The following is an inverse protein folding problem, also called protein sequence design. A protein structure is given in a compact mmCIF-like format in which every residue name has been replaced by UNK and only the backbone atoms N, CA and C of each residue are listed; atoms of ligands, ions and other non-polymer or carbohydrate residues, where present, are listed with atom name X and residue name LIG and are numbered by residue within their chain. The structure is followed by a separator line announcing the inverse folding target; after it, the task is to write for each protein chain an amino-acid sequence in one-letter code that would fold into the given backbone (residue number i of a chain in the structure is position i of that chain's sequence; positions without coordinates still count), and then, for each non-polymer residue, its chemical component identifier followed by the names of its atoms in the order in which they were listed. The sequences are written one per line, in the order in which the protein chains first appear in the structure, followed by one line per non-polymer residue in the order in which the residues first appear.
data_IF_529272869073
#
_entry.id   IF_529272869073
#
_cell.length_a   1.000
_cell.length_b   1.000
_cell.length_c   1.000
_cell.angle_alpha   90.00
_cell.angle_beta   90.00
_cell.angle_gamma   90.00
#
_symmetry.space_group_name_H-M   'P 1'
#
loop_
_entity.id
_entity.type
_entity.pdbx_description
1 polymer ?
#
# COMPACT_ATOMS: atom_id res chain seq x y z
N UNK A 1 -6.19 -0.02 -19.50
CA UNK A 1 -5.31 -0.10 -18.01
C UNK A 1 -3.97 0.01 -18.27
N UNK A 2 -3.59 0.40 -17.20
CA UNK A 2 -1.96 1.00 -16.96
C UNK A 2 -1.61 0.50 -15.69
N UNK A 3 -0.55 -0.53 -15.08
CA UNK A 3 0.27 -0.92 -14.17
C UNK A 3 1.07 -0.47 -14.20
N UNK A 4 1.77 0.09 -12.77
CA UNK A 4 3.02 0.83 -12.75
C UNK A 4 3.38 0.81 -11.74
N UNK A 5 4.84 0.72 -10.93
CA UNK A 5 5.31 0.30 -10.45
C UNK A 5 5.59 2.33 -9.49
N UNK A 6 4.91 2.53 -7.87
CA UNK A 6 5.33 3.90 -7.81
C UNK A 6 6.04 4.47 -6.22
N UNK A 7 7.47 4.53 -6.18
CA UNK A 7 8.14 4.69 -5.53
C UNK A 7 7.91 6.03 -4.29
N UNK A 8 6.67 6.96 -4.57
CA UNK A 8 6.12 7.37 -3.79
C UNK A 8 5.49 7.05 -2.78
N UNK A 9 4.87 5.59 -3.13
CA UNK A 9 3.87 5.04 -2.52
C UNK A 9 4.13 4.34 -0.85
N UNK A 10 4.88 5.05 0.34
CA UNK A 10 5.20 4.50 1.46
C UNK A 10 4.25 4.27 2.40
N UNK A 11 2.68 4.24 2.32
CA UNK A 11 2.02 4.25 2.96
C UNK A 11 0.92 2.96 2.85
N UNK A 12 1.02 2.91 1.59
CA UNK A 12 0.05 1.71 0.94
C UNK A 12 0.77 0.86 -0.18
N UNK A 13 0.29 -0.42 -0.12
CA UNK A 13 0.93 -1.38 -1.19
C UNK A 13 0.28 -0.96 -2.07
N UNK A 14 -0.64 -0.60 -2.63
CA UNK A 14 -1.44 0.12 -4.20
C UNK A 14 -2.23 0.81 -4.01
N UNK A 15 -2.77 1.54 -5.07
CA UNK A 15 -3.37 2.67 -5.59
C UNK A 15 -3.91 2.66 -6.78
N UNK A 16 -5.77 2.33 -6.97
CA UNK A 16 -6.43 2.64 -7.92
C UNK A 16 -6.80 3.75 -8.49
N UNK A 17 -6.83 4.33 -9.77
CA UNK A 17 -7.42 5.39 -10.04
C UNK A 17 -7.96 5.30 -11.42
N UNK A 18 -9.13 5.97 -12.02
CA UNK A 18 -10.43 5.85 -12.55
C UNK A 18 -10.75 6.71 -12.98
N UNK A 19 -10.91 7.13 -14.63
CA UNK A 19 -11.76 8.12 -14.52
C UNK A 19 -12.01 8.00 -16.67
N UNK A 20 -12.64 8.94 -16.92
CA UNK A 20 -12.67 8.83 -18.65
C UNK A 20 -11.37 10.18 -19.25
N UNK A 21 -10.95 9.80 -20.40
CA UNK A 21 -9.98 11.01 -20.90
C UNK A 21 -10.55 11.27 -22.65
N UNK A 22 -11.24 12.15 -23.31
CA UNK A 22 -12.12 12.41 -24.23
C UNK A 22 -12.93 11.65 -24.67
N UNK A 23 -13.71 10.93 -23.34
CA UNK A 23 -15.14 10.32 -23.17
C UNK A 23 -14.55 8.56 -22.95
N UNK A 24 -13.48 8.43 -23.34
CA UNK A 24 -13.01 6.75 -23.56
C UNK A 24 -12.25 6.68 -21.74
N UNK A 25 -12.88 5.15 -21.14
CA UNK A 25 -13.05 4.97 -19.50
C UNK A 25 -11.44 4.50 -19.41
N UNK A 26 -10.76 5.16 -18.42
CA UNK A 26 -9.21 4.31 -18.27
C UNK A 26 -9.02 4.28 -16.57
N UNK A 27 -8.28 3.35 -16.15
CA UNK A 27 -7.98 3.28 -14.93
C UNK A 27 -6.56 2.78 -15.09
N UNK A 28 -5.61 2.87 -13.99
CA UNK A 28 -4.07 3.29 -13.30
C UNK A 28 -4.35 2.29 -11.88
N UNK A 29 -3.34 1.76 -12.52
CA UNK A 29 -3.11 0.83 -10.81
C UNK A 29 -1.86 1.20 -10.29
N UNK A 30 -0.83 1.79 -9.29
CA UNK A 30 0.09 2.06 -8.66
C UNK A 30 0.37 0.98 -7.54
N UNK A 31 1.82 0.01 -7.73
CA UNK A 31 2.12 -0.31 -6.99
C UNK A 31 3.15 0.22 -6.34
N UNK A 32 3.45 -0.51 -4.84
CA UNK A 32 4.91 0.19 -3.90
C UNK A 32 5.58 -0.62 -4.07
N UNK A 33 7.18 -0.46 -4.41
CA UNK A 33 8.19 -0.69 -4.49
C UNK A 33 8.84 -1.52 -3.28
N UNK A 34 8.47 -0.54 -2.51
CA UNK A 34 8.83 -0.37 -0.92
C UNK A 34 8.15 -1.70 0.10
N UNK A 35 6.60 -1.76 -0.59
CA UNK A 35 5.86 -2.57 0.39
C UNK A 35 5.96 -3.40 -0.14
N UNK A 36 5.09 -4.03 -1.55
CA UNK A 36 4.98 -4.81 -2.40
C UNK A 36 6.63 -5.83 -3.17
N UNK A 37 7.07 -5.97 -2.04
CA UNK A 37 8.85 -6.34 -2.29
C UNK A 37 8.83 -7.88 -2.06
N UNK A 38 7.68 -8.95 -2.24
CA UNK A 38 7.49 -10.16 -2.42
C UNK A 38 6.59 -10.41 -3.18
N UNK A 39 6.74 -11.58 -3.76
CA UNK A 39 5.03 -12.15 -4.88
C UNK A 39 4.37 -12.00 -3.91
N UNK A 40 4.35 -12.91 -3.20
CA UNK A 40 2.65 -12.81 -2.42
C UNK A 40 1.89 -11.44 -2.19
N UNK A 41 2.56 -10.28 -1.91
CA UNK A 41 2.24 -9.30 -1.28
C UNK A 41 2.00 -8.57 -2.99
N UNK A 42 2.62 -8.22 -3.87
CA UNK A 42 2.72 -7.91 -5.50
C UNK A 42 0.74 -9.01 -5.63
N UNK A 43 0.92 -10.11 -5.54
CA UNK A 43 -0.43 -10.53 -6.06
C UNK A 43 -1.37 -9.93 -5.40
N UNK A 44 -1.08 -10.24 -3.46
CA UNK A 44 -2.90 -9.85 -2.95
C UNK A 44 -3.04 -8.55 -3.32
N UNK A 45 -2.23 -7.49 -3.44
CA UNK A 45 -2.55 -6.28 -3.42
C UNK A 45 -2.93 -5.75 -5.07
N UNK A 46 -2.21 -6.73 -6.45
CA UNK A 46 -2.51 -7.01 -7.30
C UNK A 46 -4.29 -6.90 -7.69
N UNK A 47 -4.50 -8.11 -7.27
CA UNK A 47 -5.78 -8.15 -7.60
C UNK A 47 -6.83 -7.68 -6.76
N UNK A 48 -6.74 -6.96 -5.96
CA UNK A 48 -7.50 -6.30 -4.99
C UNK A 48 -7.53 -4.83 -5.61
N UNK A 49 -6.45 -4.48 -6.33
CA UNK A 49 -6.69 -3.27 -7.01
C UNK A 49 -7.57 -3.77 -8.58
N UNK A 50 -7.20 -4.86 -9.20
CA UNK A 50 -7.91 -5.08 -10.02
C UNK A 50 -9.18 -5.46 -9.75
N UNK A 51 -9.79 -5.88 -8.93
CA UNK A 51 -11.26 -5.91 -8.25
C UNK A 51 -12.24 -4.47 -8.43
N UNK A 52 -11.16 -3.09 -7.98
CA UNK A 52 -11.61 -2.02 -7.95
C UNK A 52 -11.48 -1.15 -9.88
N UNK A 53 -10.73 -1.93 -10.41
CA UNK A 53 -10.68 -1.59 -11.53
C UNK A 53 -11.81 -2.12 -12.43
N UNK A 54 -12.32 -3.43 -12.40
CA UNK A 54 -13.18 -3.72 -12.58
C UNK A 54 -14.51 -3.59 -12.06
N UNK A 55 -15.42 -3.13 -10.96
CA UNK A 55 -15.90 -2.35 -10.96
C UNK A 55 -16.35 -0.81 -11.94
N UNK A 56 -15.02 -0.23 -12.53
CA UNK A 56 -15.10 0.76 -12.87
C UNK A 56 -15.50 0.14 -14.53
N UNK A 57 -14.70 -0.92 -15.01
CA UNK A 57 -14.55 -0.82 -16.49
C UNK A 57 -15.99 -1.77 -16.58
N UNK A 58 -16.67 -2.40 -15.83
CA UNK A 58 -17.65 -3.35 -15.93
C UNK A 58 -18.66 -3.06 -15.80
N UNK A 59 -18.84 -2.47 -14.34
CA UNK A 59 -20.30 -2.36 -13.81
C UNK A 59 -20.35 -0.34 -13.76
N UNK A 60 -19.23 0.22 -14.64
CA UNK A 60 -19.39 1.96 -14.57
C UNK A 60 -18.99 2.45 -13.31
N UNK A 61 -19.17 1.82 -12.33
CA UNK A 61 -19.03 2.62 -10.74
C UNK A 61 -17.99 3.14 -10.39
N UNK A 62 -17.73 4.77 -9.69
CA UNK A 62 -16.70 4.98 -9.84
C UNK A 62 -16.60 5.12 -8.21
N UNK A 63 -16.84 3.89 -7.49
CA UNK A 63 -16.44 3.67 -6.04
C UNK A 63 -15.18 3.49 -5.97
N UNK A 64 -14.64 3.79 -4.98
CA UNK A 64 -13.31 3.07 -4.34
C UNK A 64 -13.53 2.52 -2.98
N UNK A 65 -14.70 3.07 -2.78
CA UNK A 65 -15.48 1.63 -1.40
C UNK A 65 -14.94 0.31 -1.68
N UNK A 66 -15.05 -0.91 -0.61
CA UNK A 66 -15.55 -1.90 -0.59
C UNK A 66 -16.69 -2.43 -0.56
N UNK A 67 -17.40 -1.52 -1.86
CA UNK A 67 -19.26 -2.24 -1.60
C UNK A 67 -19.74 -3.61 -2.46
N UNK A 68 -20.81 -3.81 -2.41
CA UNK A 68 -21.05 -5.00 -3.24
C UNK A 68 -20.26 -5.44 -4.71
N UNK A 69 -20.76 -4.36 -5.12
CA UNK A 69 -19.65 -4.64 -6.66
C UNK A 69 -18.31 -5.18 -6.34
N UNK A 70 -17.42 -4.48 -4.94
CA UNK A 70 -15.93 -4.98 -5.03
C UNK A 70 -16.24 -6.33 -4.36
N UNK A 71 -16.90 -6.75 -3.88
CA UNK A 71 -17.27 -8.13 -3.52
C UNK A 71 -17.84 -9.08 -3.97
N UNK A 72 -18.37 -9.22 -5.25
CA UNK A 72 -18.62 -9.25 -6.25
C UNK A 72 -17.66 -9.63 -7.09
N UNK A 73 -16.53 -8.99 -7.66
CA UNK A 73 -15.59 -9.13 -8.44
C UNK A 73 -14.42 -10.10 -7.54
N UNK A 74 -14.30 -9.79 -6.40
CA UNK A 74 -13.19 -10.42 -5.46
C UNK A 74 -14.24 -11.90 -5.48
N UNK A 75 -15.11 -12.12 -5.29
CA UNK A 75 -15.77 -13.97 -5.56
C UNK A 75 -15.30 -14.24 -6.97
N UNK A 76 -15.98 -13.46 -7.74
CA UNK A 76 -15.76 -14.01 -9.25
C UNK A 76 -14.02 -14.27 -9.58
N UNK A 77 -12.81 -13.20 -9.14
CA UNK A 77 -11.55 -13.15 -9.11
C UNK A 77 -11.13 -14.97 -8.32
N UNK A 78 -11.27 -14.75 -6.79
CA UNK A 78 -11.48 -16.43 -6.25
C UNK A 78 -11.71 -17.84 -6.71
N UNK A 79 -13.08 -17.52 -7.77
CA UNK A 79 -13.46 -18.70 -8.12
C UNK A 79 -12.35 -19.12 -9.40
N UNK A 80 -12.23 -17.91 -10.50
CA UNK A 80 -11.39 -18.31 -11.21
C UNK A 80 -9.58 -18.43 -10.44
N UNK A 81 -9.40 -18.21 -9.59
CA UNK A 81 -7.98 -18.87 -9.01
C UNK A 81 -7.96 -19.23 -7.74
N UNK A 82 -8.69 -20.43 -7.71
CA UNK A 82 -8.66 -21.14 -6.18
C UNK A 82 -7.51 -21.20 -5.66
N UNK A 83 -6.60 -21.08 -5.95
CA UNK A 83 -5.20 -21.57 -5.24
C UNK A 83 -4.67 -20.37 -4.77
N UNK A 84 -5.73 -19.04 -5.15
CA UNK A 84 -4.59 -17.64 -4.06
C UNK A 84 -5.15 -17.83 -2.92
N UNK A 85 -4.99 -17.01 -1.90
CA UNK A 85 -5.65 -16.98 -0.64
C UNK A 85 -6.77 -15.99 -1.09
N UNK A 86 -7.85 -15.90 -0.01
CA UNK A 86 -8.72 -14.85 -0.26
C UNK A 86 -8.19 -13.53 -0.07
N UNK A 87 -9.01 -12.42 -1.11
CA UNK A 87 -9.12 -11.46 -1.32
C UNK A 87 -9.44 -10.14 -0.22
N UNK A 88 -9.10 -9.52 0.64
CA UNK A 88 -8.76 -9.01 1.64
C UNK A 88 -9.30 -7.33 1.75
N UNK A 89 -10.41 -6.75 2.23
CA UNK A 89 -10.67 -5.45 2.18
C UNK A 89 -9.27 -4.59 2.70
N UNK A 90 -8.59 -5.41 3.36
CA UNK A 90 -7.36 -5.00 4.41
C UNK A 90 -5.95 -5.91 4.08
N UNK A 91 -4.59 -4.94 3.95
CA UNK A 91 -3.61 -5.93 4.30
C UNK A 91 -2.78 -5.30 5.04
N UNK A 92 -2.60 -5.87 6.29
CA UNK A 92 -1.55 -5.36 7.40
C UNK A 92 -0.33 -6.16 7.16
N UNK A 93 0.39 -5.81 5.97
CA UNK A 93 1.51 -6.19 5.98
C UNK A 93 2.83 -4.81 6.92
N UNK A 94 3.56 -6.16 7.64
CA UNK A 94 4.81 -6.01 8.31
C UNK A 94 5.93 -5.34 7.38
N UNK A 95 6.10 -3.69 7.92
CA UNK A 95 7.01 -3.01 7.08
C UNK A 95 8.22 -3.25 7.60
N UNK A 96 9.30 -4.12 7.40
CA UNK A 96 10.93 -3.78 7.70
C UNK A 96 11.42 -2.99 7.29
N UNK A 97 11.21 -1.56 8.11
CA UNK A 97 12.30 -0.97 7.36
C UNK A 97 13.79 -0.85 7.85
N UNK A 98 14.69 -0.80 6.89
CA UNK A 98 15.80 -0.42 7.04
C UNK A 98 16.46 0.28 8.26
N UNK A 99 15.75 1.32 8.30
CA UNK A 99 16.82 2.15 9.43
C UNK A 99 15.40 2.61 10.24
N UNK A 100 16.37 2.18 12.05
CA UNK A 100 15.33 2.53 12.97
C UNK A 100 15.73 3.46 13.95
N UNK A 101 15.23 5.01 14.37
CA UNK A 101 15.28 5.52 14.90
C UNK A 101 14.47 5.50 16.41
N UNK A 102 15.49 5.61 17.83
CA UNK A 102 14.31 5.10 19.06
C UNK A 102 14.36 6.80 19.79
N UNK A 103 13.58 7.06 20.21
CA UNK A 103 13.59 8.16 21.31
C UNK A 103 14.72 7.62 22.63
N UNK A 104 15.53 8.89 22.89
CA UNK A 104 16.38 8.20 24.25
C UNK A 104 15.41 8.65 25.62
N UNK A 105 14.32 9.41 25.57
CA UNK A 105 13.57 9.26 26.81
C UNK A 105 12.82 8.18 26.87
N UNK A 106 11.08 8.15 25.72
CA UNK A 106 10.04 7.98 25.98
C UNK A 106 10.37 6.20 25.28
N UNK A 107 11.43 5.71 24.35
CA UNK A 107 11.78 4.53 23.63
C UNK A 107 11.03 4.50 22.82
N UNK A 108 10.30 5.04 22.05
CA UNK A 108 9.37 5.18 21.20
C UNK A 108 10.26 5.04 19.64
N UNK A 109 9.70 4.19 18.52
CA UNK A 109 10.46 3.82 17.35
C UNK A 109 9.75 4.79 16.04
N UNK A 110 10.38 5.07 15.14
CA UNK A 110 10.53 5.40 13.76
C UNK A 110 11.32 4.80 12.76
N UNK A 111 10.28 3.85 12.24
CA UNK A 111 11.10 3.55 11.52
C UNK A 111 11.55 4.30 9.90
N UNK A 112 12.45 4.41 9.41
CA UNK A 112 12.89 5.00 7.79
C UNK A 112 13.43 3.81 7.34
N UNK A 113 13.75 4.13 5.59
CA UNK A 113 13.73 3.33 4.63
C UNK A 113 14.99 3.54 4.36
N UNK A 114 15.53 5.11 4.89
CA UNK A 114 16.94 5.29 4.72
C UNK A 114 17.32 6.16 6.12
N UNK A 115 18.75 6.88 6.16
CA UNK A 115 19.27 7.29 7.38
C UNK A 115 18.71 9.21 7.19
N UNK A 116 17.56 9.26 6.76
CA UNK A 116 16.95 10.37 5.90
C UNK A 116 16.42 11.26 7.58
N UNK A 117 16.62 10.51 8.50
CA UNK A 117 16.09 12.13 9.74
C UNK A 117 17.50 12.59 10.23
N UNK A 118 17.13 13.69 10.08
CA UNK A 118 18.17 14.59 10.88
C UNK A 118 18.03 14.97 12.38
N UNK A 119 18.64 14.26 13.52
CA UNK A 119 18.37 14.02 15.20
C UNK A 119 18.62 15.03 15.15
N UNK A 120 19.40 16.16 14.87
CA UNK A 120 19.53 17.53 15.75
C UNK A 120 18.39 18.89 15.66
N UNK A 121 17.56 17.93 14.26
CA UNK A 121 16.54 19.03 14.18
C UNK A 121 15.23 18.22 14.62
N UNK A 122 15.07 16.87 14.70
CA UNK A 122 13.87 16.26 14.97
C UNK A 122 13.45 15.61 16.27
N UNK A 123 12.69 15.68 16.97
CA UNK A 123 12.46 15.16 18.22
C UNK A 123 11.76 14.32 18.31
N UNK A 124 10.86 13.89 19.45
CA UNK A 124 10.48 12.90 19.64
C UNK A 124 8.68 13.38 19.32
N UNK A 125 8.07 12.61 18.77
CA UNK A 125 6.56 13.82 19.08
C UNK A 125 5.35 13.07 20.18
N UNK A 126 6.50 12.68 21.36
CA UNK A 126 5.80 12.20 22.62
C UNK A 126 5.95 13.23 24.11
N UNK A 127 7.49 12.71 23.88
CA UNK A 127 8.15 13.39 24.87
C UNK A 127 9.66 14.56 25.10
N UNK A 128 9.41 14.81 23.50
CA UNK A 128 10.20 16.00 22.78
C UNK A 128 12.01 15.33 23.10
N UNK A 129 12.18 14.49 23.44
CA UNK A 129 13.55 14.29 23.64
C UNK A 129 14.26 13.66 21.83
N UNK A 130 15.88 13.30 22.06
CA UNK A 130 16.70 13.20 20.69
C UNK A 130 15.92 11.91 20.26
N UNK A 131 16.02 12.08 19.00
CA UNK A 131 16.07 10.84 18.48
C UNK A 131 17.29 9.69 17.96
N UNK A 132 17.90 8.94 18.07
CA UNK A 132 19.08 8.36 18.21
C UNK A 132 18.60 7.06 17.28
N UNK A 133 19.58 7.09 16.65
CA UNK A 133 19.97 5.77 15.24
C UNK A 133 20.33 4.32 16.15
N UNK A 134 19.11 3.37 16.12
CA UNK A 134 19.10 2.27 16.38
C UNK A 134 20.05 1.49 15.53
N UNK A 135 21.45 0.92 15.94
CA UNK A 135 22.48 0.30 14.83
C UNK A 135 21.76 -1.04 14.95
N UNK A 136 21.66 -1.27 13.79
CA UNK A 136 20.90 -2.95 13.30
C UNK A 136 22.30 -3.68 13.52
N UNK A 137 22.38 -5.24 14.59
CA UNK A 137 22.95 -5.58 15.25
C UNK A 137 22.98 -7.02 14.47
#
# INVERSE_FOLDING_TARGET
MEISWNKRLRRQAGRTGFGKKNGVPYAVIDTSDKICNSADRLRDTLIHKMCHAACWFIDGEADLTHGLLWDYHCAMAELAHPDMPPITQFHTYETHYKVVYQCSGCQSRVGRWTASLNTEKYQCRICHSKMVLLNQT
#
